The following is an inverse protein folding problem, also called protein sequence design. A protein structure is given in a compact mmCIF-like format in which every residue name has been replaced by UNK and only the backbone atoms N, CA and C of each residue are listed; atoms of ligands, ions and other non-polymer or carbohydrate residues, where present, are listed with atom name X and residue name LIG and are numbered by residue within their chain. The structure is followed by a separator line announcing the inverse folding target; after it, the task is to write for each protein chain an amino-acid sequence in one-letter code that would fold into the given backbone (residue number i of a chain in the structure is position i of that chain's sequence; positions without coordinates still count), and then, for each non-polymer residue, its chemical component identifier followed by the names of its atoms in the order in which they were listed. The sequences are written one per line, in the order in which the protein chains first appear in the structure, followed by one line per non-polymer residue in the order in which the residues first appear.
data_IF_330034716303
#
_entry.id   IF_330034716303
#
_cell.length_a   1.000
_cell.length_b   1.000
_cell.length_c   1.000
_cell.angle_alpha   90.00
_cell.angle_beta   90.00
_cell.angle_gamma   90.00
#
_symmetry.space_group_name_H-M   'P 1'
#
loop_
_entity.id
_entity.type
_entity.pdbx_description
1 polymer ?
#
# COMPACT_ATOMS: atom_id res chain seq x y z
N UNK A 1 -4.53 7.02 -34.63
CA UNK A 1 -3.90 5.82 -33.78
C UNK A 1 -3.28 4.74 -35.55
N UNK A 2 -4.14 4.55 -36.25
CA UNK A 2 -3.64 3.72 -37.26
C UNK A 2 -2.95 4.44 -38.18
N UNK A 3 -2.23 5.04 -38.44
CA UNK A 3 -1.31 5.66 -38.98
C UNK A 3 0.30 5.02 -38.69
N UNK A 4 0.13 5.27 -37.27
CA UNK A 4 1.16 4.47 -36.48
C UNK A 4 1.31 3.05 -35.65
N UNK A 5 0.22 2.69 -35.83
CA UNK A 5 -0.16 1.12 -35.84
C UNK A 5 0.82 0.21 -36.86
N UNK A 6 1.50 -1.05 -36.50
CA UNK A 6 2.66 -1.26 -37.18
C UNK A 6 1.59 -2.86 -37.63
N UNK A 7 1.69 -3.03 -39.10
CA UNK A 7 0.82 -4.04 -39.17
C UNK A 7 1.68 -5.09 -39.97
N UNK A 8 1.16 -6.23 -39.60
CA UNK A 8 1.87 -7.90 -39.94
C UNK A 8 0.61 -8.52 -40.58
N UNK A 9 1.39 -9.18 -41.95
CA UNK A 9 1.13 -9.99 -42.42
C UNK A 9 0.42 -10.97 -42.35
N UNK A 10 0.25 -11.66 -40.90
CA UNK A 10 -0.80 -12.82 -40.11
C UNK A 10 -0.18 -12.51 -38.55
N UNK A 11 -0.93 -12.89 -38.23
CA UNK A 11 -0.75 -13.54 -36.94
C UNK A 11 0.52 -13.74 -36.01
N UNK A 12 0.83 -14.96 -36.58
CA UNK A 12 2.29 -15.97 -36.83
C UNK A 12 3.51 -14.76 -36.49
N UNK A 13 2.95 -14.63 -37.32
CA UNK A 13 4.25 -13.36 -38.06
C UNK A 13 4.43 -12.37 -36.96
N UNK A 14 3.42 -11.90 -36.40
CA UNK A 14 3.31 -10.76 -35.43
C UNK A 14 3.37 -11.44 -34.00
N UNK A 15 3.65 -12.63 -33.52
CA UNK A 15 3.81 -12.95 -32.47
C UNK A 15 5.05 -13.76 -32.73
N UNK A 16 5.68 -14.21 -33.37
CA UNK A 16 7.81 -14.22 -33.81
C UNK A 16 7.88 -13.42 -33.39
N UNK A 17 7.73 -12.08 -34.78
CA UNK A 17 8.66 -11.04 -33.88
C UNK A 17 8.57 -10.06 -32.60
N UNK A 18 7.35 -10.14 -32.31
CA UNK A 18 7.48 -9.84 -30.63
C UNK A 18 8.23 -10.65 -29.45
N UNK A 19 7.96 -12.13 -29.80
CA UNK A 19 9.26 -12.77 -28.54
C UNK A 19 10.81 -12.83 -29.43
N UNK A 20 10.75 -12.86 -30.91
CA UNK A 20 12.02 -12.87 -30.94
C UNK A 20 12.74 -11.41 -30.59
N UNK A 21 12.13 -10.02 -30.78
CA UNK A 21 12.49 -8.51 -30.30
C UNK A 21 12.59 -8.60 -28.76
N UNK A 22 11.85 -9.58 -27.95
CA UNK A 22 12.50 -9.05 -26.63
C UNK A 22 10.52 -8.54 -26.21
N UNK A 23 9.59 -8.73 -26.87
CA UNK A 23 8.72 -7.38 -26.25
C UNK A 23 7.44 -8.49 -25.34
N UNK A 24 7.03 -10.13 -25.80
CA UNK A 24 6.69 -11.02 -25.39
C UNK A 24 7.23 -11.99 -24.56
N UNK A 25 6.53 -12.71 -23.36
CA UNK A 25 7.37 -13.61 -22.74
C UNK A 25 7.43 -14.92 -24.20
N UNK A 26 7.96 -15.76 -24.59
CA UNK A 26 7.79 -16.82 -25.09
C UNK A 26 7.19 -18.08 -24.12
N UNK A 27 7.39 -18.28 -23.11
CA UNK A 27 6.90 -19.29 -22.24
C UNK A 27 5.21 -18.98 -22.06
N UNK A 28 5.03 -17.74 -22.16
CA UNK A 28 3.32 -17.88 -22.26
C UNK A 28 2.46 -18.74 -23.25
N UNK A 29 3.55 -18.27 -24.57
CA UNK A 29 2.48 -18.56 -25.72
C UNK A 29 2.93 -20.01 -25.81
N UNK A 30 3.80 -20.84 -25.71
CA UNK A 30 3.92 -22.37 -25.56
C UNK A 30 3.17 -22.85 -23.93
N UNK A 31 2.58 -22.44 -23.78
CA UNK A 31 1.30 -23.09 -22.68
C UNK A 31 -0.27 -23.25 -23.72
N UNK A 32 -0.13 -22.81 -25.08
CA UNK A 32 -1.19 -22.70 -25.93
C UNK A 32 -0.60 -23.06 -27.42
N UNK A 33 -1.97 -24.31 -27.69
CA UNK A 33 -1.68 -24.61 -29.38
C UNK A 33 -1.84 -22.60 -30.27
N UNK A 34 -1.23 -22.93 -31.02
CA UNK A 34 -1.58 -21.26 -31.88
C UNK A 34 -2.94 -21.30 -32.61
N UNK A 35 -3.18 -22.41 -33.08
CA UNK A 35 -4.52 -22.22 -33.60
C UNK A 35 -5.79 -21.62 -32.25
N UNK A 36 -5.46 -22.08 -31.00
CA UNK A 36 -6.46 -21.81 -30.44
C UNK A 36 -5.48 -20.56 -29.55
N UNK A 37 -5.00 -19.69 -30.15
CA UNK A 37 -4.74 -18.33 -29.99
C UNK A 37 -4.85 -17.43 -31.09
N UNK A 38 -5.10 -18.02 -32.06
CA UNK A 38 -5.81 -17.54 -33.28
C UNK A 38 -7.13 -17.12 -33.12
N UNK A 39 -8.17 -18.53 -32.48
CA UNK A 39 -9.60 -18.80 -32.60
C UNK A 39 -9.46 -17.05 -31.32
N UNK A 40 -8.75 -17.41 -30.24
CA UNK A 40 -9.50 -16.20 -29.46
C UNK A 40 -9.27 -15.12 -30.44
N UNK A 41 -7.89 -14.42 -31.04
CA UNK A 41 -7.60 -13.67 -31.66
C UNK A 41 -8.91 -13.00 -32.62
N UNK A 42 -9.65 -13.77 -32.97
CA UNK A 42 -10.38 -14.08 -34.03
C UNK A 42 -11.70 -12.95 -33.09
N UNK A 43 -11.66 -14.33 -32.02
CA UNK A 43 -13.34 -13.70 -31.29
C UNK A 43 -13.45 -12.37 -30.92
N UNK A 44 -11.80 -11.88 -29.93
CA UNK A 44 -11.95 -10.85 -29.75
C UNK A 44 -12.10 -9.51 -31.05
N UNK A 45 -11.26 -9.87 -32.06
CA UNK A 45 -11.61 -8.74 -33.15
C UNK A 45 -13.15 -9.01 -34.08
N UNK A 46 -13.47 -9.85 -33.66
CA UNK A 46 -14.94 -10.41 -34.38
C UNK A 46 -16.34 -9.26 -33.45
N UNK A 47 -15.71 -9.07 -31.99
CA UNK A 47 -16.64 -7.94 -31.88
C UNK A 47 -16.50 -6.73 -32.30
N UNK A 48 -15.72 -5.77 -33.21
CA UNK A 48 -15.53 -5.03 -33.38
C UNK A 48 -15.67 -3.73 -32.34
N UNK A 49 -15.11 -3.76 -31.42
CA UNK A 49 -14.98 -3.20 -30.07
C UNK A 49 -14.64 -1.44 -30.52
N UNK A 50 -15.47 -0.70 -30.05
CA UNK A 50 -14.99 0.83 -30.22
C UNK A 50 -15.31 1.50 -28.58
N UNK A 51 -13.80 2.37 -28.58
CA UNK A 51 -14.40 3.25 -27.37
C UNK A 51 -15.66 4.26 -27.52
N UNK A 52 -16.22 3.81 -26.60
CA UNK A 52 -17.32 4.98 -26.61
C UNK A 52 -16.73 6.36 -26.31
N UNK A 53 -15.91 6.71 -25.95
CA UNK A 53 -15.12 7.91 -25.69
C UNK A 53 -13.35 8.38 -26.24
N UNK A 54 -13.29 9.78 -26.52
CA UNK A 54 -11.84 10.24 -26.75
C UNK A 54 -11.12 9.67 -25.86
N UNK A 55 -11.26 9.81 -24.84
CA UNK A 55 -10.54 9.99 -23.37
C UNK A 55 -9.91 8.31 -23.69
N UNK A 56 -10.53 7.24 -23.73
CA UNK A 56 -10.72 6.12 -23.35
C UNK A 56 -9.74 5.54 -24.43
N UNK A 57 -9.73 5.74 -25.69
CA UNK A 57 -9.20 5.74 -26.79
C UNK A 57 -7.45 6.45 -26.41
N UNK A 58 -7.73 7.36 -26.41
CA UNK A 58 -6.37 8.48 -26.16
C UNK A 58 -5.32 7.49 -24.45
N UNK A 59 -6.12 7.16 -24.04
CA UNK A 59 -5.32 6.83 -22.41
C UNK A 59 -5.23 5.75 -22.79
N UNK A 60 -6.00 4.24 -23.05
CA UNK A 60 -4.93 3.07 -23.89
C UNK A 60 -3.90 3.32 -24.43
N UNK A 61 -4.00 4.34 -25.59
CA UNK A 61 -2.46 3.95 -26.69
C UNK A 61 -1.98 4.62 -25.87
N UNK A 62 -2.00 5.79 -24.92
CA UNK A 62 -0.48 6.54 -24.67
C UNK A 62 0.01 6.04 -23.52
N UNK A 63 -0.98 4.86 -22.85
CA UNK A 63 -0.60 4.40 -20.93
C UNK A 63 -0.57 2.90 -21.48
N UNK A 64 -1.23 2.06 -22.15
CA UNK A 64 -1.65 0.97 -21.90
C UNK A 64 -0.87 0.08 -22.95
N UNK A 65 -1.56 0.15 -24.60
CA UNK A 65 -0.88 -0.05 -25.58
C UNK A 65 0.34 -0.32 -25.78
N UNK A 66 1.26 -1.78 -25.95
CA UNK A 66 2.59 -1.90 -26.36
C UNK A 66 3.26 -1.04 -27.38
N UNK A 67 4.13 -0.25 -27.71
CA UNK A 67 5.18 0.25 -27.98
C UNK A 67 6.42 -0.17 -28.20
N UNK A 68 6.80 0.38 -29.33
CA UNK A 68 8.25 0.20 -30.48
C UNK A 68 9.44 0.41 -28.77
N UNK A 69 10.28 -0.25 -28.51
CA UNK A 69 11.51 0.59 -27.73
C UNK A 69 11.50 2.16 -27.94
N UNK A 70 11.61 2.76 -29.06
CA UNK A 70 11.82 4.25 -29.36
C UNK A 70 10.49 4.70 -29.04
N UNK A 71 9.30 3.91 -28.84
CA UNK A 71 8.11 4.58 -28.41
C UNK A 71 7.60 5.07 -29.53
N UNK A 72 7.62 5.13 -30.96
CA UNK A 72 6.81 6.04 -31.67
C UNK A 72 6.25 5.32 -32.39
N UNK A 73 5.83 3.51 -32.51
CA UNK A 73 4.64 3.20 -33.22
C UNK A 73 3.91 2.22 -32.19
N UNK A 74 2.87 1.86 -32.59
CA UNK A 74 2.05 0.81 -31.77
C UNK A 74 2.04 -0.49 -32.17
N UNK A 75 2.06 -1.45 -31.47
CA UNK A 75 2.30 -2.86 -31.79
C UNK A 75 1.35 -3.62 -31.22
N UNK A 76 0.28 -3.09 -30.48
CA UNK A 76 -0.81 -3.26 -29.56
C UNK A 76 -2.34 -2.71 -29.99
N UNK A 77 -3.38 -3.47 -30.31
CA UNK A 77 -4.81 -3.21 -29.68
C UNK A 77 -4.93 -3.05 -29.04
N UNK A 78 -6.71 -2.73 -28.75
CA UNK A 78 -7.46 -3.30 -27.20
C UNK A 78 -7.48 -4.78 -26.94
N UNK A 79 -7.99 -5.19 -28.43
CA UNK A 79 -8.34 -6.59 -28.40
C UNK A 79 -6.94 -7.41 -27.92
N UNK A 80 -5.85 -7.32 -28.51
CA UNK A 80 -4.45 -8.17 -28.71
C UNK A 80 -4.10 -7.94 -26.94
N UNK A 81 -4.71 -6.32 -26.15
CA UNK A 81 -4.24 -6.70 -24.65
C UNK A 81 -4.91 -7.12 -23.97
N UNK A 82 -6.14 -7.65 -24.37
CA UNK A 82 -7.27 -8.14 -24.15
C UNK A 82 -6.84 -9.88 -24.09
N UNK A 83 -6.61 -10.50 -25.34
CA UNK A 83 -6.23 -11.66 -25.41
C UNK A 83 -4.69 -12.33 -24.67
N UNK A 84 -3.84 -11.39 -24.61
CA UNK A 84 -2.44 -11.53 -23.85
C UNK A 84 -2.54 -11.90 -22.43
N UNK A 85 -3.76 -10.95 -21.91
CA UNK A 85 -4.22 -10.64 -20.72
C UNK A 85 -4.30 -12.39 -20.28
N UNK A 86 -5.73 -12.56 -20.99
CA UNK A 86 -6.41 -13.91 -20.54
C UNK A 86 -5.71 -14.67 -20.81
N UNK A 87 -4.95 -14.97 -21.98
CA UNK A 87 -3.80 -16.35 -21.91
C UNK A 87 -2.97 -16.15 -20.56
N UNK A 88 -2.57 -14.99 -20.23
CA UNK A 88 -1.60 -15.18 -18.65
C UNK A 88 -2.20 -15.65 -17.69
N UNK A 89 -3.47 -14.71 -17.79
CA UNK A 89 -4.41 -15.74 -16.29
C UNK A 89 -5.09 -16.81 -16.45
N UNK A 90 -5.49 -17.33 -17.99
CA UNK A 90 -6.05 -18.14 -17.97
C UNK A 90 -5.00 -19.86 -17.80
N UNK A 91 -3.44 -19.37 -17.66
CA UNK A 91 -1.84 -20.17 -17.22
C UNK A 91 -2.34 -21.70 -18.15
N UNK A 92 -2.29 -21.40 -19.28
CA UNK A 92 -3.32 -22.90 -19.95
C UNK A 92 -4.19 -23.35 -20.47
N UNK A 93 -5.35 -23.22 -19.11
CA UNK A 93 -6.81 -23.47 -19.47
C UNK A 93 -7.56 -22.47 -20.31
N UNK A 94 -7.47 -23.14 -21.43
CA UNK A 94 -8.80 -22.53 -22.43
C UNK A 94 -9.85 -22.47 -22.21
N UNK A 95 -10.46 -22.98 -21.79
CA UNK A 95 -11.99 -22.11 -21.24
C UNK A 95 -12.30 -20.98 -20.13
N UNK A 96 -11.14 -21.05 -19.48
CA UNK A 96 -10.92 -19.86 -18.80
C UNK A 96 -10.56 -18.95 -19.08
N UNK A 97 -9.29 -18.92 -20.30
CA UNK A 97 -8.58 -17.95 -21.70
C UNK A 97 -10.08 -17.24 -21.61
N UNK A 98 -10.58 -18.44 -23.35
CA UNK A 98 -11.83 -17.43 -23.51
C UNK A 98 -12.96 -16.99 -22.51
N UNK A 99 -13.44 -17.44 -21.51
CA UNK A 99 -14.27 -16.44 -20.91
C UNK A 99 -13.43 -14.87 -20.46
N UNK A 100 -12.65 -14.97 -19.94
CA UNK A 100 -11.44 -14.01 -19.52
C UNK A 100 -11.72 -13.06 -20.92
N UNK A 101 -11.75 -13.08 -22.48
CA UNK A 101 -11.86 -12.50 -23.06
C UNK A 101 -12.93 -12.01 -23.41
N UNK A 102 -13.99 -12.93 -23.28
CA UNK A 102 -15.70 -12.39 -23.54
C UNK A 102 -15.77 -11.09 -22.43
N UNK A 103 -15.21 -11.79 -21.21
CA UNK A 103 -15.86 -11.13 -19.90
C UNK A 103 -15.18 -9.36 -19.96
N UNK A 104 -14.11 -9.09 -20.53
CA UNK A 104 -13.29 -8.22 -20.76
C UNK A 104 -13.23 -7.37 -21.74
N UNK A 105 -13.89 -8.04 -22.90
CA UNK A 105 -14.24 -6.83 -24.34
C UNK A 105 -15.79 -6.72 -24.23
N UNK A 106 -16.35 -7.08 -23.72
CA UNK A 106 -18.03 -6.47 -22.84
C UNK A 106 -18.04 -5.45 -22.21
N UNK A 107 -16.67 -5.16 -21.48
CA UNK A 107 -16.23 -4.00 -20.25
C UNK A 107 -17.21 -4.72 -18.72
N UNK A 108 -17.83 -6.04 -18.78
CA UNK A 108 -17.89 -6.68 -17.82
C UNK A 108 -16.84 -6.75 -16.30
N UNK A 109 -15.85 -6.81 -17.01
CA UNK A 109 -14.53 -7.03 -16.08
C UNK A 109 -13.12 -6.62 -16.93
N UNK A 110 -12.46 -5.59 -15.92
CA UNK A 110 -11.59 -4.87 -15.87
C UNK A 110 -10.52 -5.39 -15.18
N UNK A 111 -9.45 -6.28 -15.22
CA UNK A 111 -8.34 -6.44 -14.28
C UNK A 111 -7.64 -4.95 -14.06
N UNK A 112 -7.05 -5.08 -12.94
CA UNK A 112 -6.11 -4.10 -12.06
C UNK A 112 -4.95 -3.33 -13.06
N UNK A 113 -4.83 -1.96 -13.38
CA UNK A 113 -3.78 -1.96 -14.16
C UNK A 113 -2.78 -2.39 -13.69
N UNK A 114 -1.89 -2.39 -12.49
CA UNK A 114 -0.79 -3.26 -13.26
C UNK A 114 -0.58 -4.59 -13.25
N UNK A 115 -2.16 -5.43 -13.65
CA UNK A 115 -2.21 -6.71 -13.76
C UNK A 115 -2.60 -6.85 -16.00
N UNK A 116 -3.03 -5.64 -16.22
CA UNK A 116 -3.80 -5.37 -17.03
C UNK A 116 -2.37 -4.44 -18.48
N UNK A 117 -1.66 -3.58 -17.79
CA UNK A 117 -0.65 -3.72 -18.19
C UNK A 117 0.66 -4.33 -18.32
N UNK A 118 1.08 -5.29 -17.95
CA UNK A 118 2.42 -5.97 -17.50
C UNK A 118 2.09 -7.06 -18.02
N UNK A 119 0.71 -8.13 -18.02
CA UNK A 119 0.37 -9.48 -18.72
C UNK A 119 1.12 -9.77 -20.14
N UNK A 120 2.32 -10.59 -20.13
CA UNK A 120 2.51 -11.15 -21.11
C UNK A 120 3.63 -10.81 -22.09
N UNK A 121 4.59 -8.84 -21.66
CA UNK A 121 5.14 -8.46 -21.65
C UNK A 121 6.56 -8.98 -20.90
N UNK A 122 7.51 -9.07 -22.13
CA UNK A 122 8.99 -10.04 -21.57
C UNK A 122 9.57 -8.53 -20.10
N UNK A 123 9.58 -7.47 -20.95
CA UNK A 123 10.28 -6.37 -20.01
C UNK A 123 8.77 -5.77 -19.29
N UNK A 124 8.39 -6.62 -18.25
CA UNK A 124 7.17 -6.18 -17.06
C UNK A 124 7.66 -5.73 -15.53
N UNK A 125 6.66 -4.90 -15.48
CA UNK A 125 6.27 -4.93 -14.17
C UNK A 125 5.88 -6.33 -12.88
N UNK A 126 5.71 -6.03 -11.64
CA UNK A 126 4.82 -7.11 -11.62
C UNK A 126 3.00 -6.90 -11.35
N UNK A 127 2.79 -7.88 -11.70
CA UNK A 127 1.26 -8.10 -11.82
C UNK A 127 0.68 -7.51 -10.62
N UNK A 128 0.78 -7.46 -9.12
CA UNK A 128 0.49 -6.75 -7.86
C UNK A 128 1.27 -6.13 -7.62
N UNK A 129 0.72 -4.60 -7.31
CA UNK A 129 1.49 -3.17 -6.82
C UNK A 129 1.04 -2.87 -5.60
N UNK A 130 0.40 -3.08 -5.07
CA UNK A 130 0.04 -2.85 -3.53
C UNK A 130 0.18 -4.17 -2.47
N UNK A 131 1.08 -3.15 -1.48
CA UNK A 131 1.60 -3.58 -0.42
C UNK A 131 0.97 -3.55 0.70
N UNK A 132 1.14 -4.29 2.12
CA UNK A 132 1.25 -3.44 3.48
C UNK A 132 2.17 -4.47 3.85
N UNK A 133 3.11 -3.20 5.07
CA UNK A 133 4.06 -3.88 5.86
C UNK A 133 3.76 -3.93 7.21
N UNK A 134 3.99 -4.65 7.89
CA UNK A 134 4.62 -4.27 9.69
C UNK A 134 5.56 -4.17 9.92
N UNK A 135 5.87 -3.02 10.75
CA UNK A 135 7.09 -3.13 11.20
C UNK A 135 7.37 -3.11 12.54
N UNK A 136 8.23 -3.92 13.44
CA UNK A 136 8.58 -4.23 14.72
C UNK A 136 9.34 -3.06 15.54
N UNK A 137 9.52 -2.90 16.74
CA UNK A 137 10.18 -2.37 17.75
C UNK A 137 11.48 -2.33 17.88
N UNK A 138 11.70 -2.74 16.73
CA UNK A 138 13.56 -3.23 16.72
C UNK A 138 14.23 -2.49 15.58
N UNK A 139 15.52 -2.49 15.48
CA UNK A 139 16.49 -2.09 14.45
C UNK A 139 16.36 -2.73 13.10
N UNK A 140 16.66 -3.98 13.31
CA UNK A 140 16.37 -5.26 12.31
C UNK A 140 15.17 -4.80 11.57
N UNK A 141 13.87 -4.90 12.02
CA UNK A 141 12.55 -4.56 11.42
C UNK A 141 12.46 -3.03 10.36
N UNK A 142 13.16 -2.01 11.22
CA UNK A 142 12.90 -1.02 10.96
C UNK A 142 13.94 -1.02 9.45
N UNK A 143 15.03 -1.35 9.55
CA UNK A 143 16.11 -1.52 8.46
C UNK A 143 15.33 -2.29 6.73
N UNK A 144 14.72 -3.71 7.74
CA UNK A 144 14.09 -4.48 6.64
C UNK A 144 12.87 -3.78 5.94
N UNK A 145 12.29 -2.90 6.42
CA UNK A 145 11.16 -2.21 6.02
C UNK A 145 11.53 -1.06 5.25
N UNK A 146 12.47 -0.43 5.68
CA UNK A 146 13.04 0.82 4.41
C UNK A 146 13.58 0.02 3.22
N UNK A 147 14.31 -0.72 3.40
CA UNK A 147 14.88 -2.38 2.64
C UNK A 147 13.50 -2.60 1.59
N UNK A 148 12.39 -2.85 2.00
CA UNK A 148 11.27 -3.33 1.49
C UNK A 148 10.82 -2.25 0.74
N UNK A 149 10.52 -1.30 1.50
CA UNK A 149 9.91 0.09 0.35
C UNK A 149 10.49 -0.14 -0.78
N UNK A 150 12.37 0.03 -0.61
CA UNK A 150 12.97 0.33 -1.70
C UNK A 150 12.91 -0.89 -2.99
N UNK A 151 12.96 -1.73 -2.60
CA UNK A 151 12.41 -2.77 -3.73
C UNK A 151 10.98 -2.94 -4.13
N UNK A 152 10.09 -2.65 -3.56
CA UNK A 152 8.77 -2.51 -4.07
C UNK A 152 8.94 -1.18 -4.34
N UNK A 153 8.78 -0.27 -4.40
CA UNK A 153 9.06 1.14 -5.29
C UNK A 153 9.94 1.00 -6.00
N UNK A 154 10.88 0.72 -6.26
CA UNK A 154 11.46 0.15 -7.63
C UNK A 154 10.76 -0.86 -9.10
N UNK A 155 9.96 -1.41 -8.71
CA UNK A 155 8.83 -2.43 -9.36
C UNK A 155 7.31 -1.68 -9.67
N UNK A 156 7.35 -0.28 -9.20
CA UNK A 156 5.96 0.55 -9.19
C UNK A 156 5.39 0.16 -8.39
N UNK A 157 5.64 -0.40 -6.72
CA UNK A 157 4.37 -0.76 -6.13
C UNK A 157 4.78 0.62 -4.99
N UNK A 158 3.52 0.38 -4.89
CA UNK A 158 2.98 1.59 -3.61
C UNK A 158 2.67 0.63 -1.96
N UNK A 159 3.20 0.94 -1.12
CA UNK A 159 3.73 0.60 -0.06
C UNK A 159 3.15 1.04 0.87
N UNK A 160 2.26 0.53 2.10
CA UNK A 160 2.04 1.31 3.05
C UNK A 160 2.50 0.01 4.28
N UNK A 161 2.98 1.27 5.31
CA UNK A 161 3.49 0.85 6.59
C UNK A 161 3.06 1.43 7.74
N UNK A 162 2.73 0.32 8.62
CA UNK A 162 2.07 0.05 9.97
C UNK A 162 3.46 0.75 10.49
N UNK A 163 3.32 1.89 11.74
CA UNK A 163 3.90 2.31 12.78
C UNK A 163 3.94 2.39 13.94
N UNK A 164 2.55 1.78 14.62
CA UNK A 164 1.90 1.95 15.69
C UNK A 164 2.42 1.07 16.74
N UNK A 165 3.67 -0.40 16.28
CA UNK A 165 4.53 -0.63 17.13
C UNK A 165 5.38 -0.09 17.52
N UNK A 166 5.86 0.83 16.95
CA UNK A 166 7.10 1.53 17.46
C UNK A 166 7.00 2.27 18.69
N UNK A 167 7.88 2.30 19.35
CA UNK A 167 7.99 3.01 20.74
C UNK A 167 8.15 4.52 20.49
N UNK A 168 7.18 5.19 21.52
CA UNK A 168 7.04 7.05 21.46
C UNK A 168 8.57 7.58 21.26
N UNK A 169 8.37 9.05 21.19
CA UNK A 169 9.06 9.80 21.17
C UNK A 169 9.89 10.09 22.66
N UNK A 170 10.83 9.80 23.39
CA UNK A 170 11.00 9.57 25.12
C UNK A 170 10.73 8.19 25.83
N UNK A 171 10.47 7.19 25.03
CA UNK A 171 10.10 5.46 25.23
C UNK A 171 11.87 5.35 25.69
N UNK A 172 12.15 4.66 26.78
CA UNK A 172 13.42 4.11 26.76
C UNK A 172 14.13 3.48 25.79
N UNK A 173 15.88 3.13 26.16
CA UNK A 173 16.04 2.70 24.68
C UNK A 173 17.39 1.74 25.55
N UNK A 174 17.49 0.22 25.75
CA UNK A 174 18.41 -0.03 26.92
C UNK A 174 18.39 0.21 28.43
N UNK A 175 17.33 0.52 28.97
CA UNK A 175 17.07 1.30 29.83
C UNK A 175 17.54 2.45 30.52
N UNK A 176 17.88 3.22 29.38
CA UNK A 176 18.41 4.67 29.15
C UNK A 176 17.12 5.02 29.12
N UNK A 177 16.81 6.34 30.00
CA UNK A 177 15.61 6.97 29.95
C UNK A 177 15.62 7.91 28.84
N UNK A 178 14.34 8.58 28.12
CA UNK A 178 14.44 9.97 27.03
C UNK A 178 15.48 9.76 26.30
N UNK A 179 15.12 8.08 25.52
CA UNK A 179 16.27 7.88 24.63
C UNK A 179 15.69 7.77 23.14
N UNK A 180 14.17 7.43 23.07
CA UNK A 180 13.46 7.09 21.58
C UNK A 180 13.58 8.66 20.95
N UNK A 181 13.62 8.59 19.83
CA UNK A 181 12.99 9.66 18.74
C UNK A 181 11.68 9.29 18.07
N UNK A 182 10.84 8.58 18.07
CA UNK A 182 9.67 7.82 17.95
C UNK A 182 9.43 7.81 16.98
N UNK A 183 8.32 8.11 15.99
CA UNK A 183 8.39 7.64 14.93
C UNK A 183 8.72 8.71 13.39
N UNK A 184 8.72 9.75 13.68
CA UNK A 184 8.92 10.92 12.93
C UNK A 184 10.36 10.76 12.05
N UNK A 185 11.16 10.11 12.88
CA UNK A 185 12.79 9.72 11.46
C UNK A 185 12.31 8.69 10.60
N UNK A 186 11.70 7.44 11.50
CA UNK A 186 11.63 6.81 10.40
C UNK A 186 10.52 6.62 8.70
N UNK A 187 9.92 7.72 9.33
CA UNK A 187 8.89 8.76 8.16
C UNK A 187 9.80 8.97 7.37
N UNK A 188 10.81 9.99 8.05
CA UNK A 188 11.89 10.81 6.94
C UNK A 188 12.76 10.06 6.65
N UNK A 189 13.27 8.88 6.93
CA UNK A 189 14.29 7.59 6.36
C UNK A 189 13.22 6.72 4.44
N UNK A 190 11.50 6.67 5.40
CA UNK A 190 11.19 6.04 4.20
C UNK A 190 10.59 7.31 3.16
N UNK A 191 10.52 8.10 3.48
CA UNK A 191 10.26 8.99 2.51
C UNK A 191 11.29 9.39 1.40
N UNK A 192 12.45 9.26 2.16
CA UNK A 192 13.80 9.29 1.22
C UNK A 192 14.04 8.03 0.12
N UNK A 193 13.26 6.85 0.97
CA UNK A 193 13.30 5.72 -0.05
C UNK A 193 12.40 5.93 -1.35
N UNK A 194 11.33 6.33 -1.17
CA UNK A 194 10.21 6.19 -2.03
C UNK A 194 10.51 7.47 -2.82
N UNK A 195 11.09 8.66 -2.59
CA UNK A 195 11.72 9.47 -3.41
C UNK A 195 12.69 9.04 -4.17
N UNK A 196 13.77 8.53 -3.71
CA UNK A 196 14.86 7.92 -4.13
C UNK A 196 14.52 6.50 -5.52
N UNK A 197 13.60 5.89 -4.89
CA UNK A 197 13.24 4.37 -5.70
C UNK A 197 11.98 4.64 -6.52
N UNK A 198 12.01 5.39 -8.02
CA UNK A 198 11.00 5.90 -8.73
C UNK A 198 10.93 4.87 -9.61
N UNK A 199 9.82 4.71 -9.99
CA UNK A 199 9.49 3.40 -11.07
C UNK A 199 10.47 4.03 -12.33
N UNK A 200 11.57 3.70 -12.97
CA UNK A 200 12.24 4.37 -13.67
C UNK A 200 11.96 5.44 -14.91
N UNK A 201 11.97 6.37 -13.86
CA UNK A 201 11.35 8.22 -14.41
C UNK A 201 10.42 8.00 -14.51
N UNK A 202 9.23 7.42 -14.68
CA UNK A 202 7.46 7.44 -14.85
C UNK A 202 6.80 7.93 -13.74
N UNK A 203 7.15 7.69 -12.49
CA UNK A 203 6.78 7.63 -11.70
C UNK A 203 7.03 7.68 -10.43
N UNK A 204 7.22 8.84 -9.50
CA UNK A 204 7.44 9.11 -8.02
C UNK A 204 7.05 7.70 -7.02
N UNK A 205 7.62 7.43 -6.52
CA UNK A 205 7.08 6.25 -5.39
C UNK A 205 5.77 6.73 -4.57
N UNK A 206 5.35 5.60 -4.43
CA UNK A 206 3.88 6.10 -3.57
C UNK A 206 3.77 5.71 -2.31
N UNK A 207 4.07 5.84 -0.89
CA UNK A 207 4.15 5.43 0.08
C UNK A 207 3.00 5.78 1.19
N UNK A 208 2.57 5.26 2.14
CA UNK A 208 1.59 5.28 3.38
C UNK A 208 2.19 4.89 4.89
N UNK A 209 1.93 5.59 5.74
CA UNK A 209 2.29 5.32 6.62
C UNK A 209 1.34 5.09 7.84
N UNK A 210 0.76 4.29 8.24
CA UNK A 210 -0.70 4.33 9.67
C UNK A 210 -0.44 4.27 10.82
N UNK A 211 -1.19 5.27 11.53
CA UNK A 211 -0.43 4.98 13.17
C UNK A 211 -1.81 4.92 14.10
N UNK A 212 -1.80 4.44 14.82
CA UNK A 212 -3.30 4.44 16.06
C UNK A 212 -3.58 5.64 16.24
N UNK A 213 -4.48 5.92 16.66
CA UNK A 213 -5.19 7.63 17.15
C UNK A 213 -4.82 7.79 18.79
N UNK A 214 -4.98 6.28 19.40
CA UNK A 214 -3.95 6.05 20.68
C UNK A 214 -2.54 6.01 20.90
N UNK A 215 -1.89 6.40 20.16
CA UNK A 215 -0.42 6.37 19.98
C UNK A 215 -0.07 7.84 20.61
N UNK A 216 1.21 7.92 21.02
CA UNK A 216 1.70 9.31 21.75
C UNK A 216 2.46 10.00 20.93
N UNK A 217 2.86 9.62 19.66
CA UNK A 217 3.32 10.35 18.44
C UNK A 217 2.08 10.78 17.62
N UNK A 218 0.57 10.47 17.98
CA UNK A 218 -0.38 10.86 17.13
C UNK A 218 -0.14 12.63 16.49
N UNK A 219 -0.13 13.70 17.71
CA UNK A 219 -0.29 14.89 17.72
C UNK A 219 1.19 15.25 16.38
N UNK A 220 2.32 14.86 16.83
CA UNK A 220 3.46 15.11 16.02
C UNK A 220 3.35 14.43 14.55
N UNK A 221 2.57 13.56 14.47
CA UNK A 221 2.53 12.86 13.14
C UNK A 221 1.74 13.68 12.43
N UNK A 222 0.75 14.04 12.69
CA UNK A 222 -0.43 14.44 11.92
C UNK A 222 0.31 16.24 11.75
N UNK A 223 1.50 16.49 12.96
CA UNK A 223 1.65 17.81 12.61
C UNK A 223 2.90 17.56 11.63
N UNK A 224 3.48 16.39 10.69
CA UNK A 224 4.64 16.84 9.78
C UNK A 224 3.63 17.21 8.92
N UNK A 225 2.54 16.96 8.43
CA UNK A 225 1.66 17.43 7.17
C UNK A 225 1.45 18.73 7.15
N UNK A 226 0.88 19.80 8.63
CA UNK A 226 1.08 21.67 8.40
C UNK A 226 2.17 21.76 7.52
N UNK A 227 1.59 23.02 6.81
CA UNK A 227 2.40 24.04 5.77
C UNK A 227 3.40 24.78 6.18
N UNK A 228 3.33 25.00 7.52
CA UNK A 228 4.09 25.53 8.35
C UNK A 228 4.71 24.84 9.46
N UNK A 229 4.70 23.61 9.27
CA UNK A 229 5.91 22.87 9.90
C UNK A 229 7.47 23.04 9.54
N UNK A 230 7.96 22.88 10.57
CA UNK A 230 9.87 22.84 10.60
C UNK A 230 10.39 21.54 9.40
N UNK A 231 11.06 22.34 8.93
CA UNK A 231 11.25 21.73 7.10
C UNK A 231 12.38 20.08 8.03
N UNK A 232 12.92 20.04 9.05
CA UNK A 232 13.33 18.85 10.05
C UNK A 232 11.95 17.75 10.07
N UNK A 233 10.85 18.15 10.33
CA UNK A 233 9.71 17.29 10.55
C UNK A 233 9.12 17.07 9.23
N UNK A 234 8.93 18.49 8.45
CA UNK A 234 7.72 17.90 7.18
C UNK A 234 8.31 16.59 6.47
N UNK A 235 6.75 15.91 6.27
CA UNK A 235 7.16 14.99 5.30
C UNK A 235 6.07 15.43 4.16
N UNK A 236 6.78 15.21 3.11
CA UNK A 236 6.01 15.89 1.26
C UNK A 236 5.29 14.58 0.98
N UNK A 237 6.02 13.68 0.74
CA UNK A 237 5.74 12.50 -0.10
C UNK A 237 5.00 11.62 0.31
N UNK A 238 4.96 11.03 1.42
CA UNK A 238 4.31 10.17 2.62
C UNK A 238 3.11 10.28 2.67
N UNK A 239 1.50 9.28 2.26
CA UNK A 239 0.67 9.54 2.63
C UNK A 239 0.71 9.15 4.23
N UNK A 240 -0.34 9.92 4.81
CA UNK A 240 -0.53 9.82 6.17
C UNK A 240 -1.96 8.71 6.20
N UNK A 241 -2.26 7.42 7.09
CA UNK A 241 -3.60 7.33 7.13
C UNK A 241 -3.64 7.04 9.50
N UNK A 242 -4.53 6.94 9.26
CA UNK A 242 -5.16 6.91 10.66
C UNK A 242 -6.07 5.78 11.53
N UNK A 243 -5.70 4.88 12.05
CA UNK A 243 -6.63 4.19 12.89
C UNK A 243 -7.51 4.65 14.19
N UNK A 244 -8.87 4.85 14.02
CA UNK A 244 -9.06 5.36 14.87
C UNK A 244 -10.66 4.21 15.49
N UNK A 245 -10.25 3.74 17.13
CA UNK A 245 -11.25 3.17 17.73
C UNK A 245 -12.45 3.52 17.98
N UNK A 246 -13.66 2.81 17.99
CA UNK A 246 -14.95 3.54 18.65
C UNK A 246 -14.50 4.42 19.85
N UNK A 247 -13.91 3.88 20.59
CA UNK A 247 -13.86 4.40 21.82
C UNK A 247 -13.15 6.40 21.84
N UNK A 248 -12.43 6.22 20.86
CA UNK A 248 -12.35 7.91 20.42
C UNK A 248 -13.61 8.59 19.89
N UNK A 249 -14.75 7.88 19.49
CA UNK A 249 -15.30 8.79 19.07
C UNK A 249 -16.69 8.66 20.33
N UNK A 250 -16.65 7.74 20.93
CA UNK A 250 -17.53 8.18 22.29
C UNK A 250 -16.96 9.24 23.13
N UNK A 251 -15.53 9.28 23.52
CA UNK A 251 -14.96 9.78 24.46
C UNK A 251 -15.37 11.26 24.09
N UNK A 252 -14.83 11.82 22.00
CA UNK A 252 -14.77 12.99 21.63
C UNK A 252 -16.52 13.66 21.92
N UNK A 253 -17.28 12.41 21.55
CA UNK A 253 -18.99 12.87 21.97
C UNK A 253 -19.35 13.47 23.43
N UNK A 254 -18.80 13.01 24.69
CA UNK A 254 -18.85 13.05 25.58
C UNK A 254 -18.26 14.18 26.17
N UNK A 255 -17.14 14.31 25.07
CA UNK A 255 -16.02 15.97 25.47
C UNK A 255 -14.81 15.40 26.76
N UNK A 256 -14.81 14.30 26.55
CA UNK A 256 -13.75 13.53 27.54
C UNK A 256 -12.33 13.61 27.33
N UNK A 257 -11.45 13.13 27.76
CA UNK A 257 -10.37 13.30 27.43
C UNK A 257 -9.24 11.64 26.88
N UNK A 258 -8.99 12.34 25.55
CA UNK A 258 -7.96 10.88 25.21
C UNK A 258 -6.59 10.54 25.72
N UNK A 259 -6.48 9.71 26.46
CA UNK A 259 -5.39 8.83 26.40
C UNK A 259 -4.67 8.26 25.56
N UNK A 260 -3.57 8.37 25.74
CA UNK A 260 -2.25 7.73 24.70
C UNK A 260 -1.86 6.78 25.63
N UNK A 261 -1.22 5.61 25.17
CA UNK A 261 -0.70 4.24 25.62
C UNK A 261 0.55 4.14 24.79
N UNK A 262 1.39 4.20 26.02
CA UNK A 262 3.17 3.58 25.29
C UNK A 262 3.01 2.30 24.81
N UNK A 263 3.27 2.32 23.16
CA UNK A 263 3.78 1.29 22.67
C UNK A 263 4.89 0.06 23.68
N UNK A 264 5.53 0.69 23.98
CA UNK A 264 7.14 0.27 24.97
C UNK A 264 6.08 -0.31 26.38
N UNK A 265 5.55 0.30 27.13
CA UNK A 265 4.86 -0.30 28.16
C UNK A 265 4.17 -1.18 27.89
N UNK A 266 2.88 -1.19 26.89
CA UNK A 266 1.78 -2.48 26.50
C UNK A 266 2.97 -3.74 26.35
N UNK A 267 3.87 -4.06 25.59
CA UNK A 267 4.78 -4.70 25.24
C UNK A 267 5.60 -5.86 25.87
N UNK A 268 5.96 -4.91 27.17
CA UNK A 268 6.67 -5.07 27.77
C UNK A 268 4.99 -5.89 29.56
N UNK A 269 4.15 -5.38 29.41
CA UNK A 269 3.33 -5.47 30.61
C UNK A 269 2.46 -6.76 29.79
N UNK A 270 2.45 -6.60 28.66
CA UNK A 270 1.10 -7.80 27.70
C UNK A 270 2.01 -9.22 27.42
N UNK A 271 2.98 -8.76 26.92
CA UNK A 271 4.22 -9.88 25.92
C UNK A 271 3.50 -9.92 24.78
N UNK A 272 2.31 -8.51 24.18
CA UNK A 272 1.96 -8.52 22.78
C UNK A 272 2.23 -6.95 21.98
N UNK A 273 2.69 -6.66 20.99
CA UNK A 273 2.78 -5.24 20.13
C UNK A 273 1.14 -4.93 20.66
N UNK A 274 1.25 -3.12 20.69
CA UNK A 274 0.50 -2.46 20.89
C UNK A 274 -0.76 -2.93 19.73
N UNK A 275 -0.75 -3.06 19.05
CA UNK A 275 -2.03 -3.03 17.82
C UNK A 275 -2.78 -4.47 17.78
N UNK A 276 -1.82 -5.57 18.31
CA UNK A 276 -2.43 -7.18 18.70
C UNK A 276 -3.73 -6.98 19.75
N UNK A 277 -3.45 -6.15 20.83
CA UNK A 277 -4.05 -6.06 22.20
C UNK A 277 -5.32 -5.19 21.80
N UNK A 278 -5.46 -4.22 20.94
CA UNK A 278 -6.70 -3.49 20.07
C UNK A 278 -8.16 -4.27 20.07
N UNK A 279 -8.35 -5.85 20.97
CA UNK A 279 -9.72 -5.84 21.32
C UNK A 279 -10.68 -4.55 21.65
N UNK A 280 -12.03 -4.82 21.22
CA UNK A 280 -12.89 -3.71 21.96
C UNK A 280 -12.94 -4.15 23.62
N UNK A 281 -12.57 -5.19 24.20
CA UNK A 281 -12.92 -5.73 25.30
C UNK A 281 -12.06 -5.67 26.08
N UNK A 282 -10.58 -5.82 25.18
CA UNK A 282 -9.15 -5.09 25.95
C UNK A 282 -9.14 -3.54 26.81
N UNK A 283 -9.49 -2.36 25.62
CA UNK A 283 -9.69 -1.28 25.83
C UNK A 283 -10.67 -0.90 27.25
N UNK A 284 -11.60 -1.50 27.31
CA UNK A 284 -12.98 -1.71 28.25
C UNK A 284 -12.07 -1.71 29.75
N UNK A 285 -11.50 -2.67 29.33
CA UNK A 285 -10.49 -3.22 30.84
C UNK A 285 -9.43 -2.21 31.34
N UNK A 286 -8.72 -1.07 30.22
CA UNK A 286 -7.84 -0.14 30.50
C UNK A 286 -8.38 0.80 31.04
N UNK A 287 -9.49 1.24 30.97
CA UNK A 287 -10.48 2.48 31.47
C UNK A 287 -10.77 1.81 33.10
N UNK A 288 -11.51 0.57 33.82
CA UNK A 288 -11.54 0.24 34.47
C UNK A 288 -10.47 0.25 35.86
N UNK A 289 -9.38 -0.06 35.15
CA UNK A 289 -8.37 -0.39 36.63
C UNK A 289 -8.19 1.08 36.95
N UNK A 290 -8.53 2.35 36.49
CA UNK A 290 -8.37 3.79 37.48
C UNK A 290 -9.92 4.07 38.15
N UNK A 291 -10.80 3.28 38.15
CA UNK A 291 -12.06 3.90 38.09
C UNK A 291 -12.84 3.36 39.96
N UNK A 292 -11.44 2.29 40.24
CA UNK A 292 -12.15 1.87 41.40
C UNK A 292 -11.05 2.17 42.91
N UNK A 293 -10.88 2.91 43.11
CA UNK A 293 -10.18 2.98 45.16
C UNK A 293 -10.26 4.39 45.43
N UNK A 294 -10.99 5.04 45.69
CA UNK A 294 -10.32 5.96 47.06
C UNK A 294 -9.86 5.15 48.40
N UNK A 295 -8.82 4.66 48.70
CA UNK A 295 -8.34 3.98 49.75
C UNK A 295 -8.45 4.32 51.45
N UNK A 296 -9.28 3.58 51.67
CA UNK A 296 -9.23 3.56 53.04
C UNK A 296 -7.93 2.83 54.17
N UNK A 297 -7.64 3.25 54.80
CA UNK A 297 -6.38 3.49 55.52
C UNK A 297 -6.23 2.06 56.13
N UNK A 298 -5.51 1.26 56.07
CA UNK A 298 -4.36 0.53 57.13
C UNK A 298 -3.36 -0.08 56.09
N UNK A 299 -2.07 -0.24 56.93
CA UNK A 299 -0.77 -0.41 56.66
C UNK A 299 -0.68 -1.93 56.04
N UNK A 300 -0.25 -2.05 55.02
CA UNK A 300 0.90 -2.88 54.99
C UNK A 300 1.72 -2.36 54.16
N UNK A 301 3.27 -2.81 54.60
CA UNK A 301 4.81 -1.50 54.56
C UNK A 301 5.95 -2.86 53.65
N UNK A 302 5.14 -3.71 52.67
CA UNK A 302 6.67 -4.05 52.22
C UNK A 302 6.25 -4.35 51.05
N UNK A 303 5.83 -4.01 49.92
CA UNK A 303 5.70 -4.07 48.54
C UNK A 303 5.76 -2.89 47.59
N UNK A 304 5.93 -1.73 47.80
CA UNK A 304 5.74 -0.36 46.88
C UNK A 304 7.12 0.30 45.99
N UNK A 305 7.16 -0.84 45.32
CA UNK A 305 7.54 -0.14 44.18
C UNK A 305 7.19 0.86 43.79
N UNK A 306 7.43 1.91 44.12
CA UNK A 306 6.01 3.09 43.10
C UNK A 306 6.93 3.32 41.71
N UNK A 307 6.09 2.93 40.45
CA UNK A 307 6.59 2.71 39.05
C UNK A 307 5.71 4.37 39.41
N UNK A 308 6.59 5.38 38.85
CA UNK A 308 6.43 6.83 38.83
C UNK A 308 5.89 6.43 37.05
N UNK A 309 4.51 6.24 37.23
CA UNK A 309 3.71 6.50 35.61
C UNK A 309 4.01 7.81 35.69
N UNK A 310 5.20 8.28 34.59
CA UNK A 310 4.89 9.42 34.02
C UNK A 310 3.39 9.70 32.97
N UNK A 311 2.40 11.05 33.85
CA UNK A 311 1.35 10.91 33.17
C UNK A 311 1.37 11.10 31.80
N UNK A 312 0.75 9.84 31.14
CA UNK A 312 0.07 9.60 29.32
C UNK A 312 -0.23 10.54 29.12
N UNK A 313 -0.03 11.60 28.14
CA UNK A 313 -0.51 12.76 27.93
C UNK A 313 -2.29 12.56 27.50
N UNK A 314 -2.55 13.57 27.83
CA UNK A 314 -4.06 13.50 27.39
C UNK A 314 -4.49 14.34 26.43
N UNK A 315 -5.30 14.09 25.54
CA UNK A 315 -5.67 14.68 24.28
C UNK A 315 -7.26 15.15 24.44
N UNK A 316 -7.77 16.50 24.74
CA UNK A 316 -8.83 16.30 24.72
C UNK A 316 -9.68 16.91 22.88
N UNK A 317 -10.42 15.95 22.51
CA UNK A 317 -10.94 15.97 20.97
C UNK A 317 -12.23 16.31 21.12
N UNK A 318 -12.59 17.32 20.59
CA UNK A 318 -13.62 18.52 20.93
C UNK A 318 -14.36 18.37 19.24
N UNK A 319 -15.68 17.46 19.16
CA UNK A 319 -16.26 17.63 18.26
C UNK A 319 -17.39 18.91 18.47
N UNK A 320 -16.93 19.61 17.42
CA UNK A 320 -17.10 20.96 16.83
C UNK A 320 -18.39 20.41 16.05
N UNK A 321 -19.57 20.92 16.36
CA UNK A 321 -20.69 21.12 15.91
C UNK A 321 -20.77 22.23 15.00
N UNK A 322 -20.69 21.83 13.47
CA UNK A 322 -20.91 22.22 12.60
C UNK A 322 -22.79 22.83 12.74
N UNK A 323 -22.62 24.05 12.96
CA UNK A 323 -24.20 24.09 12.32
C UNK A 323 -24.21 24.59 10.49
#
# INVERSE_FOLDING_TARGET
MNPNTVLFHSLRERLDHLVEDGYYEAELLTKYPFEFIQELTDLAFSTRFRFKTFLGAFKFYTSYALKTFDGLHYLERFEDRIVMTALVLGNGDKILARHLVIEMISGRFQPATPTFLNAGKAQRGGLVSCFLLRIEDNMESIGRGINSALQLSKRGGGVALLLSNLREAGAPIKQIQNQSSGVIPVMKLLEDSFSYANQLGARQGAGAVYLSAHHPDIMRFLDTKRENADEKIRIKTLSLGVVIPDITFELAKRGEDMFLFSPYDVERVYAFPSVTSASPRSIGRWLRIRGSRRPRSTLDSSSRRSLKYNSSPAIRISCSRTR
#
